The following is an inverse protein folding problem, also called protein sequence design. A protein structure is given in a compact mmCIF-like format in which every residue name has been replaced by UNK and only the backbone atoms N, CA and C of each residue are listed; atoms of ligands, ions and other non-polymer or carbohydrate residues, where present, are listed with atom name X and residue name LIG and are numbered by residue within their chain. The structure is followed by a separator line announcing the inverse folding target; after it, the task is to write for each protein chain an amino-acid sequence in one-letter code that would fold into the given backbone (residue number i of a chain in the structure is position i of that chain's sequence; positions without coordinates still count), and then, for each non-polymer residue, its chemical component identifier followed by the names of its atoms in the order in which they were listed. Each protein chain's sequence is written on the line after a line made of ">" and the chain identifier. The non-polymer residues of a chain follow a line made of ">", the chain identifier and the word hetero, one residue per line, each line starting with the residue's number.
data_IF_920054111299
#
_entry.id   IF_920054111299
#
_cell.length_a   1.000
_cell.length_b   1.000
_cell.length_c   1.000
_cell.angle_alpha   90.00
_cell.angle_beta   90.00
_cell.angle_gamma   90.00
#
_symmetry.space_group_name_H-M   'P 1'
#
loop_
_entity.id
_entity.type
_entity.pdbx_description
1 polymer ?
#
# COMPACT_ATOMS: atom_id res chain seq x y z
N UNK A 1 -9.14 -5.24 11.66
CA UNK A 1 -7.86 -4.03 11.57
C UNK A 1 -6.92 -5.36 11.08
N UNK A 2 -6.65 -5.53 9.61
CA UNK A 2 -5.84 -5.96 8.67
C UNK A 2 -5.81 -5.98 7.27
N UNK A 3 -6.18 -4.32 7.01
CA UNK A 3 -6.12 -4.14 5.34
C UNK A 3 -4.51 -2.83 5.51
N UNK A 4 -4.17 -3.39 4.82
CA UNK A 4 -2.73 -2.58 3.94
C UNK A 4 -3.13 -2.09 3.04
N UNK A 5 -2.59 -0.74 2.70
CA UNK A 5 -2.74 0.30 1.94
C UNK A 5 -1.24 0.20 1.09
N UNK A 6 -1.32 -0.18 -0.56
CA UNK A 6 0.33 -0.23 -0.85
C UNK A 6 0.25 0.76 -2.13
N UNK A 7 0.39 2.53 -1.72
CA UNK A 7 0.82 3.08 -3.08
C UNK A 7 1.86 2.86 -3.69
N UNK A 8 1.74 1.82 -4.67
CA UNK A 8 2.34 1.58 -5.84
C UNK A 8 2.74 2.40 -7.14
N UNK A 9 3.58 3.31 -7.56
CA UNK A 9 4.22 3.93 -8.93
C UNK A 9 5.63 3.76 -8.78
N UNK A 10 6.11 3.00 -8.55
CA UNK A 10 7.76 2.54 -8.85
C UNK A 10 8.51 1.76 -10.54
N UNK A 11 8.82 2.38 -11.70
CA UNK A 11 9.33 1.87 -12.67
C UNK A 11 10.75 1.23 -12.52
N UNK A 12 10.84 0.99 -11.38
CA UNK A 12 12.14 0.82 -11.18
C UNK A 12 12.41 -0.29 -9.96
N UNK A 13 13.19 -1.27 -10.84
CA UNK A 13 13.21 -2.90 -10.24
C UNK A 13 13.73 -3.28 -8.50
N UNK A 14 14.95 -2.54 -8.13
CA UNK A 14 15.18 -1.99 -7.19
C UNK A 14 14.29 -1.68 -5.84
N UNK A 15 12.90 -1.05 -6.14
CA UNK A 15 12.03 -0.84 -5.37
C UNK A 15 10.97 -1.20 -5.63
N UNK A 16 10.39 -1.96 -6.82
CA UNK A 16 9.61 -2.93 -6.66
C UNK A 16 9.63 -4.03 -6.38
N UNK A 17 10.86 -4.80 -6.42
CA UNK A 17 11.10 -6.76 -5.74
C UNK A 17 10.97 -6.22 -3.98
N UNK A 18 11.27 -5.28 -3.51
CA UNK A 18 10.98 -5.29 -2.39
C UNK A 18 9.58 -5.35 -1.45
N UNK A 19 9.07 -4.70 -2.59
CA UNK A 19 7.76 -4.26 -2.08
C UNK A 19 6.82 -5.77 -2.51
N UNK A 20 6.97 -6.40 -3.35
CA UNK A 20 6.45 -7.42 -3.81
C UNK A 20 6.71 -8.56 -2.49
N UNK A 21 8.17 -8.80 -1.96
CA UNK A 21 8.33 -9.44 -0.56
C UNK A 21 8.02 -8.93 0.45
N UNK A 22 7.56 -7.84 0.20
CA UNK A 22 7.10 -7.42 1.71
C UNK A 22 5.21 -7.52 1.27
N UNK A 23 4.49 -7.67 0.19
CA UNK A 23 3.49 -7.98 -0.27
C UNK A 23 2.94 -9.10 0.57
N UNK A 24 4.13 -10.43 -0.29
CA UNK A 24 3.85 -11.85 0.54
C UNK A 24 4.11 -12.05 1.62
N UNK A 25 5.01 -11.64 2.39
CA UNK A 25 5.18 -11.38 3.90
C UNK A 25 4.33 -11.09 4.63
N UNK A 26 3.40 -9.82 4.33
CA UNK A 26 2.14 -9.34 4.76
C UNK A 26 0.84 -10.45 4.48
N UNK A 27 0.94 -10.70 3.18
CA UNK A 27 -0.02 -12.05 3.23
C UNK A 27 -0.07 -12.70 4.42
N UNK A 28 1.66 -13.55 4.29
CA UNK A 28 1.71 -14.78 5.33
C UNK A 28 1.20 -14.38 6.19
N UNK A 29 1.08 -13.32 7.02
CA UNK A 29 0.58 -12.91 8.27
C UNK A 29 -0.90 -12.22 8.34
N UNK A 30 -1.65 -12.81 7.50
CA UNK A 30 -3.07 -12.85 7.06
C UNK A 30 -3.65 -11.28 6.98
N UNK A 31 -2.27 -10.54 6.44
CA UNK A 31 -3.03 -8.85 6.03
C UNK A 31 -3.47 -8.82 4.77
N UNK A 32 -4.57 -8.49 4.31
CA UNK A 32 -5.20 -7.89 2.67
C UNK A 32 -4.51 -6.79 2.37
N UNK A 33 -4.03 -6.95 1.51
CA UNK A 33 -3.36 -5.98 0.74
C UNK A 33 -4.41 -5.39 -0.59
N UNK A 34 -3.91 -4.01 -0.49
CA UNK A 34 -4.95 -3.32 -1.60
C UNK A 34 -4.34 -2.02 -2.49
N UNK A 35 -4.44 -1.53 -3.42
CA UNK A 35 -3.37 -0.57 -4.22
C UNK A 35 -4.71 0.12 -5.26
N UNK A 36 -4.12 1.29 -4.42
CA UNK A 36 -5.43 2.49 -4.41
C UNK A 36 -4.40 2.97 -6.06
N UNK A 37 -5.22 3.48 -6.83
CA UNK A 37 -4.90 3.83 -8.44
C UNK A 37 -3.90 5.45 -8.28
N UNK A 38 -4.53 6.00 -6.75
CA UNK A 38 -4.42 7.79 -6.54
C UNK A 38 -4.49 7.54 -5.31
N UNK A 39 -3.84 9.00 -5.25
CA UNK A 39 -4.24 9.85 -4.04
C UNK A 39 -5.77 9.91 -3.34
N UNK A 40 -6.76 10.20 -4.42
CA UNK A 40 -8.30 10.38 -3.99
C UNK A 40 -8.68 8.71 -3.91
N UNK A 41 -8.05 8.01 -4.74
CA UNK A 41 -8.74 6.41 -4.24
C UNK A 41 -8.68 5.91 -2.97
N UNK A 42 -7.29 6.53 -2.98
CA UNK A 42 -6.27 6.11 -1.15
C UNK A 42 -7.63 6.88 -0.25
N UNK A 43 -7.99 8.14 -0.30
CA UNK A 43 -8.42 8.67 0.75
C UNK A 43 -9.71 8.07 0.86
N UNK A 44 -10.53 8.07 -0.54
CA UNK A 44 -12.16 6.77 -0.20
C UNK A 44 -11.98 5.36 -0.04
N UNK A 45 -10.92 4.94 -0.13
CA UNK A 45 -10.29 3.60 0.77
C UNK A 45 -10.25 3.86 2.02
N UNK A 46 -9.54 4.89 2.82
CA UNK A 46 -9.83 5.30 4.63
C UNK A 46 -11.15 5.70 4.62
N UNK A 47 -11.48 6.31 3.94
CA UNK A 47 -13.23 6.81 4.24
C UNK A 47 -14.15 5.26 4.64
N UNK A 48 -13.81 4.55 3.63
CA UNK A 48 -14.93 3.89 3.74
C UNK A 48 -14.76 2.33 4.15
N UNK A 49 -13.52 2.43 4.59
CA UNK A 49 -12.38 0.87 5.44
C UNK A 49 -12.03 1.48 6.43
N UNK A 50 -12.88 0.88 7.76
CA UNK A 50 -12.39 0.89 8.84
C UNK A 50 -11.27 -0.09 9.68
N UNK A 51 -10.89 -1.26 8.44
CA UNK A 51 -10.15 -2.27 8.90
C UNK A 51 -9.02 -1.32 8.21
N UNK A 52 -8.96 -1.05 7.35
CA UNK A 52 -7.55 -0.57 6.87
C UNK A 52 -6.75 0.26 8.00
N UNK A 53 -5.25 -0.10 8.34
CA UNK A 53 -4.71 0.15 9.57
C UNK A 53 -3.05 0.41 8.70
N UNK A 54 -2.69 0.31 7.97
CA UNK A 54 -1.97 1.08 7.35
C UNK A 54 -1.72 1.85 5.88
N UNK A 55 -0.66 2.22 5.55
CA UNK A 55 -0.28 2.86 4.47
C UNK A 55 1.32 3.11 3.77
N UNK A 56 1.68 2.14 3.09
CA UNK A 56 2.87 2.20 2.18
C UNK A 56 3.08 3.01 1.22
N UNK A 57 3.85 3.93 0.97
CA UNK A 57 3.87 5.10 -0.28
C UNK A 57 5.71 5.39 0.17
N UNK A 58 6.20 5.63 -1.66
CA UNK A 58 7.75 6.26 -1.59
C UNK A 58 7.65 7.90 -1.21
N UNK A 59 7.98 7.50 -0.23
CA UNK A 59 8.38 9.54 0.83
C UNK A 59 8.54 10.41 -0.74
N UNK A 60 9.48 10.14 -1.59
CA UNK A 60 9.88 11.42 -2.61
C UNK A 60 9.29 11.79 -3.64
N UNK A 61 7.66 10.68 -3.63
CA UNK A 61 6.62 10.79 -4.41
C UNK A 61 5.56 11.65 -3.95
N UNK A 62 4.72 10.94 -3.05
CA UNK A 62 4.21 11.66 -1.91
C UNK A 62 4.16 12.64 -0.91
N UNK A 63 5.31 12.63 -0.64
CA UNK A 63 6.26 13.84 0.54
C UNK A 63 4.88 15.20 0.21
N UNK A 64 4.30 15.69 1.44
CA UNK A 64 3.43 16.98 1.34
C UNK A 64 4.46 18.33 0.43
#
# INVERSE_FOLDING_TARGET
>A
MNVIAIMNHMGVYFKEEPIRELHRALEGLNFRIVYPNDREDLLKLIENNARLCGVIFDWDKYKP
#
